data_IF_505886667131
#
_entry.id   IF_505886667131
#
_cell.length_a   1.000
_cell.length_b   1.000
_cell.length_c   1.000
_cell.angle_alpha   90.00
_cell.angle_beta   90.00
_cell.angle_gamma   90.00
#
_symmetry.space_group_name_H-M   'P 1'
#
loop_
_entity.id
_entity.type
_entity.pdbx_description
1 polymer ?
#
# COMPACT_ATOMS: atom_id res chain seq x y z
N UNK A 1 10.69 13.97 -44.98
CA UNK A 1 10.82 13.83 -43.25
C UNK A 1 9.24 14.23 -42.51
N UNK A 2 8.22 14.01 -43.28
CA UNK A 2 6.73 14.35 -42.85
C UNK A 2 6.31 12.94 -42.19
N UNK A 3 6.25 11.56 -42.66
CA UNK A 3 4.91 10.58 -42.41
C UNK A 3 5.53 9.98 -40.66
N UNK A 4 7.10 10.21 -40.30
CA UNK A 4 7.42 9.74 -38.79
C UNK A 4 6.30 10.76 -38.20
N UNK A 5 6.77 12.21 -38.25
CA UNK A 5 6.31 12.95 -37.26
C UNK A 5 4.81 12.62 -36.97
N UNK A 6 3.77 12.29 -38.14
CA UNK A 6 2.26 11.63 -37.65
C UNK A 6 2.46 10.86 -36.92
N UNK A 7 3.03 9.75 -37.01
CA UNK A 7 3.24 8.40 -36.50
C UNK A 7 3.70 8.69 -34.84
N UNK A 8 4.62 9.28 -34.88
CA UNK A 8 4.52 10.45 -33.59
C UNK A 8 4.10 10.62 -32.48
N UNK A 9 3.57 11.83 -33.04
CA UNK A 9 2.26 12.46 -32.54
C UNK A 9 0.82 11.88 -32.87
N UNK A 10 0.60 10.54 -32.97
CA UNK A 10 -0.36 9.36 -32.93
C UNK A 10 0.39 8.93 -32.04
N UNK A 11 0.98 8.12 -31.87
CA UNK A 11 1.72 7.21 -30.57
C UNK A 11 1.52 7.73 -29.55
N UNK A 12 2.25 9.66 -29.46
CA UNK A 12 1.90 10.68 -28.11
C UNK A 12 0.61 10.30 -28.04
N UNK A 13 -0.16 10.67 -28.80
CA UNK A 13 -1.74 10.63 -28.21
C UNK A 13 -2.37 9.68 -27.80
N UNK A 14 -2.28 8.36 -28.17
CA UNK A 14 -2.44 7.15 -27.40
C UNK A 14 -2.01 7.09 -26.04
N UNK A 15 -0.77 7.32 -25.81
CA UNK A 15 -0.47 7.27 -24.71
C UNK A 15 -0.93 8.20 -23.53
N UNK A 16 -1.98 9.41 -24.22
CA UNK A 16 -2.88 10.28 -23.14
C UNK A 16 -4.18 9.47 -22.97
N UNK A 17 -4.27 8.61 -23.51
CA UNK A 17 -5.90 7.59 -23.54
C UNK A 17 -5.62 6.54 -22.42
N UNK A 18 -4.15 6.43 -22.17
CA UNK A 18 -4.33 5.22 -20.98
C UNK A 18 -4.84 5.93 -19.90
N UNK A 19 -5.80 6.99 -19.26
CA UNK A 19 -6.35 7.27 -18.11
C UNK A 19 -6.73 5.64 -17.42
N UNK A 20 -5.51 5.07 -16.77
CA UNK A 20 -5.70 3.91 -15.66
C UNK A 20 -6.57 4.36 -14.98
N UNK A 21 -8.17 4.40 -15.25
CA UNK A 21 -9.13 3.88 -14.29
C UNK A 21 -8.61 2.56 -13.94
N UNK A 22 -7.64 2.59 -12.84
CA UNK A 22 -7.81 1.58 -11.86
C UNK A 22 -8.37 0.98 -10.92
N UNK A 23 -9.85 0.86 -11.88
CA UNK A 23 -10.80 0.67 -10.95
C UNK A 23 -11.23 -1.30 -11.47
N UNK A 24 -9.70 -1.37 -10.45
CA UNK A 24 -9.80 -3.32 -10.24
C UNK A 24 -10.57 -3.13 -9.31
N UNK A 25 -12.29 -3.21 -9.41
CA UNK A 25 -13.10 -3.74 -8.81
C UNK A 25 -12.72 -5.19 -8.51
N UNK A 26 -11.84 -5.53 -7.45
CA UNK A 26 -11.44 -6.66 -6.67
C UNK A 26 -10.25 -5.85 -5.71
N UNK A 27 -10.71 -6.07 -4.36
CA UNK A 27 -10.04 -6.12 -2.89
C UNK A 27 -8.17 -6.39 -3.16
N UNK A 28 -8.30 -5.23 -3.69
CA UNK A 28 -6.53 -4.31 -4.12
C UNK A 28 -6.01 -4.02 -3.18
N UNK A 29 -5.20 -4.83 -2.39
CA UNK A 29 -4.52 -3.84 -1.39
C UNK A 29 -3.11 -2.84 -1.95
N UNK A 30 -3.37 -2.62 -2.88
CA UNK A 30 -2.55 -1.52 -3.78
C UNK A 30 -2.50 -0.18 -2.97
N UNK A 31 -3.37 0.05 -2.80
CA UNK A 31 -3.40 1.56 -2.74
C UNK A 31 -3.04 1.53 -0.93
N UNK A 32 -3.67 0.58 -0.42
CA UNK A 32 -3.31 0.50 1.07
C UNK A 32 -1.45 0.33 1.14
N UNK A 33 -1.18 -0.79 0.21
CA UNK A 33 0.34 -0.86 0.08
C UNK A 33 1.51 0.40 -0.23
N UNK A 34 1.13 1.38 -1.19
CA UNK A 34 0.84 2.96 -1.91
C UNK A 34 1.59 3.63 -0.77
N UNK A 35 0.24 3.56 0.39
CA UNK A 35 0.50 4.67 1.29
C UNK A 35 0.98 4.30 2.75
N UNK A 36 1.56 3.10 2.58
CA UNK A 36 2.74 2.18 3.74
C UNK A 36 3.97 1.97 3.44
N UNK A 37 3.83 2.27 1.71
CA UNK A 37 5.43 2.25 1.41
C UNK A 37 6.53 3.48 2.16
N UNK A 38 6.00 4.47 2.86
CA UNK A 38 7.23 5.40 3.62
C UNK A 38 7.30 4.85 5.02
N UNK A 39 6.20 3.66 5.09
CA UNK A 39 5.93 2.88 6.60
C UNK A 39 7.18 1.63 6.63
N UNK A 40 7.74 1.11 5.28
CA UNK A 40 8.24 0.09 5.30
C UNK A 40 9.68 0.37 5.22
N UNK A 41 10.22 1.31 5.44
CA UNK A 41 11.74 1.25 6.19
C UNK A 41 11.34 0.98 7.56
N UNK A 42 10.42 1.65 8.72
CA UNK A 42 10.60 1.00 9.60
C UNK A 42 10.42 -0.61 10.18
N UNK A 43 9.17 -0.57 9.43
CA UNK A 43 8.96 -2.01 9.39
C UNK A 43 10.01 -3.23 9.01
N UNK A 44 11.13 -3.06 8.18
CA UNK A 44 12.02 -3.67 7.12
C UNK A 44 13.40 -3.25 8.20
N UNK A 45 13.25 -3.41 9.54
CA UNK A 45 14.30 -2.88 10.26
C UNK A 45 15.64 -1.73 9.91
N UNK A 46 15.30 -1.23 8.74
CA UNK A 46 15.73 -0.39 7.87
C UNK A 46 15.70 1.44 8.94
N UNK A 47 14.70 1.66 9.54
CA UNK A 47 14.65 2.46 10.33
C UNK A 47 14.35 1.93 11.55
N UNK A 48 14.61 3.31 13.15
CA UNK A 48 14.40 2.73 14.21
C UNK A 48 13.27 3.26 14.98
N UNK A 49 12.58 4.27 13.81
CA UNK A 49 11.18 4.84 14.01
C UNK A 49 10.19 4.90 12.66
N UNK A 50 9.13 5.10 13.13
CA UNK A 50 8.08 5.41 11.66
C UNK A 50 8.57 7.36 11.56
N UNK A 51 8.19 7.60 10.44
CA UNK A 51 8.03 9.32 9.89
C UNK A 51 6.93 9.82 10.44
N UNK A 52 7.14 11.21 10.32
CA UNK A 52 5.01 11.32 10.54
C UNK A 52 4.03 11.36 9.12
N UNK A 53 4.85 11.33 7.94
CA UNK A 53 4.29 10.69 7.14
C UNK A 53 3.67 9.64 6.90
N UNK A 54 4.31 8.41 7.42
CA UNK A 54 4.27 7.33 7.68
C UNK A 54 3.36 6.70 8.40
N UNK A 55 3.20 7.69 9.42
CA UNK A 55 1.72 7.40 10.42
C UNK A 55 0.62 8.58 9.88
N UNK A 56 0.77 9.17 9.50
CA UNK A 56 -0.39 10.11 8.67
C UNK A 56 -1.05 8.98 7.48
N UNK A 57 -0.21 8.33 6.88
CA UNK A 57 -0.69 7.50 6.29
C UNK A 57 -1.67 5.92 6.45
N UNK A 58 -0.88 5.60 7.51
CA UNK A 58 -1.18 4.19 7.76
C UNK A 58 -2.44 4.89 8.72
N UNK A 59 -2.82 5.95 9.52
CA UNK A 59 -4.13 6.34 9.74
C UNK A 59 -5.39 6.44 8.95
N UNK A 60 -4.82 7.11 7.77
CA UNK A 60 -5.38 6.72 6.43
C UNK A 60 -5.96 5.45 5.74
N UNK A 61 -5.32 4.65 6.16
CA UNK A 61 -5.31 3.10 5.55
C UNK A 61 -5.99 2.63 6.52
N UNK A 62 -5.73 2.48 7.97
CA UNK A 62 -6.61 1.84 8.98
C UNK A 62 -8.23 2.51 8.97
N UNK A 63 -8.54 3.69 8.36
CA UNK A 63 -9.60 4.52 8.21
C UNK A 63 -10.16 3.74 6.42
N UNK A 64 -9.11 3.47 5.88
CA UNK A 64 -10.20 3.52 4.66
C UNK A 64 -10.33 1.69 4.11
N UNK A 65 -9.06 1.42 4.64
CA UNK A 65 -8.73 -0.54 3.94
C UNK A 65 -8.52 -0.94 5.23
N UNK A 66 -8.92 -1.13 6.21
CA UNK A 66 -8.44 -1.86 7.27
C UNK A 66 -8.52 -3.25 7.21
N UNK A 67 -8.94 -4.18 6.56
CA UNK A 67 -9.06 -5.35 5.76
C UNK A 67 -7.48 -5.60 5.04
N UNK A 68 -6.74 -4.63 4.53
CA UNK A 68 -5.63 -4.99 3.71
C UNK A 68 -4.32 -4.17 4.69
N UNK A 69 -4.56 -3.79 6.00
CA UNK A 69 -3.31 -3.57 6.52
C UNK A 69 -3.52 -5.33 7.49
N UNK A 70 -4.98 -5.59 7.79
CA UNK A 70 -4.56 -6.57 8.40
C UNK A 70 -4.25 -7.98 7.47
N UNK A 71 -3.91 -7.94 6.46
CA UNK A 71 -3.25 -8.80 5.67
C UNK A 71 -1.68 -8.70 5.49
N UNK A 72 -1.36 -7.50 5.06
CA UNK A 72 -0.31 -7.01 5.34
C UNK A 72 0.58 -7.43 6.97
N UNK A 73 0.24 -7.24 8.03
CA UNK A 73 0.40 -7.40 9.44
C UNK A 73 0.15 -8.97 10.00
N UNK A 74 -0.97 -9.49 9.15
CA UNK A 74 -0.35 -11.29 9.11
C UNK A 74 0.78 -11.87 8.72
N UNK A 75 1.77 -11.17 8.13
CA UNK A 75 2.73 -11.62 7.14
C UNK A 75 2.46 -12.11 6.37
N UNK A 76 1.28 -11.86 5.29
CA UNK A 76 0.82 -11.98 3.80
C UNK A 76 1.56 -10.94 3.09
N UNK A 77 2.61 -9.69 3.95
CA UNK A 77 3.61 -8.92 3.29
C UNK A 77 4.28 -9.45 2.39
N UNK A 78 4.40 -10.40 3.14
CA UNK A 78 5.80 -11.63 1.84
C UNK A 78 4.93 -11.87 0.42
N UNK A 79 3.48 -12.25 0.27
CA UNK A 79 2.84 -12.15 -1.10
C UNK A 79 2.77 -10.85 -2.24
N UNK A 80 3.57 -9.37 -1.94
CA UNK A 80 3.70 -8.89 -2.42
C UNK A 80 5.13 -8.39 -2.82
N UNK A 81 6.24 -9.28 -2.05
CA UNK A 81 7.52 -9.18 -2.30
C UNK A 81 8.29 -8.21 -0.77
N UNK A 82 7.45 -8.56 0.37
CA UNK A 82 8.19 -7.36 1.19
C UNK A 82 8.25 -8.42 2.06
N UNK A 83 9.78 -8.20 2.69
CA UNK A 83 9.59 -9.11 4.03
C UNK A 83 9.71 -7.68 5.23
N UNK A 84 8.38 -8.51 6.11
CA UNK A 84 8.08 -7.49 6.84
C UNK A 84 8.54 -8.23 8.26
N UNK A 85 8.73 -7.87 9.32
CA UNK A 85 9.27 -7.81 10.35
C UNK A 85 7.73 -7.93 11.39
N UNK A 86 7.46 -8.71 11.73
CA UNK A 86 5.46 -9.06 12.54
C UNK A 86 5.70 -7.98 13.95
N UNK A 87 6.97 -8.38 14.64
CA UNK A 87 7.21 -7.57 15.45
C UNK A 87 6.54 -5.59 15.35
N UNK A 88 7.19 -5.59 15.11
CA UNK A 88 7.63 -4.20 14.10
C UNK A 88 6.46 -3.56 13.57
N UNK A 89 5.30 -4.69 12.87
CA UNK A 89 4.01 -4.25 12.08
C UNK A 89 3.36 -3.96 13.78
N UNK A 90 3.22 -4.81 14.75
CA UNK A 90 2.16 -4.54 15.81
C UNK A 90 2.96 -3.69 16.09
N UNK A 91 4.32 -2.97 16.37
CA UNK A 91 4.25 -2.29 17.44
C UNK A 91 4.40 -0.62 16.40
N UNK A 92 4.45 -0.61 15.03
CA UNK A 92 4.01 0.49 14.31
C UNK A 92 2.79 1.60 14.47
N UNK A 93 1.55 0.60 15.12
CA UNK A 93 0.44 1.48 15.22
C UNK A 93 0.88 2.32 16.39
N UNK A 94 1.22 1.49 17.71
CA UNK A 94 1.55 2.08 19.26
C UNK A 94 2.46 3.18 18.93
N UNK A 95 3.80 3.02 18.05
CA UNK A 95 4.44 3.88 17.79
C UNK A 95 4.03 5.36 17.33
N UNK A 96 3.35 5.24 16.19
CA UNK A 96 2.68 5.91 15.53
C UNK A 96 1.02 6.72 15.93
N UNK A 97 0.72 6.43 17.50
CA UNK A 97 -0.06 6.73 18.38
C UNK A 97 -1.78 6.07 17.41
N UNK A 98 -1.44 5.08 16.57
CA UNK A 98 -2.83 5.44 15.47
C UNK A 98 -3.49 4.34 15.91
N UNK A 99 -4.78 4.50 16.98
CA UNK A 99 -5.79 3.42 17.56
C UNK A 99 -6.24 2.33 16.16
N UNK A 100 -5.90 1.00 16.35
CA UNK A 100 -6.87 -0.43 15.72
C UNK A 100 -7.05 -1.26 16.30
N UNK A 101 -7.91 -2.06 15.70
CA UNK A 101 -8.44 -3.11 15.88
C UNK A 101 -7.22 -4.35 15.78
N UNK A 102 -7.50 -5.09 16.82
CA UNK A 102 -6.59 -5.79 17.29
C UNK A 102 -6.45 -7.15 15.88
N UNK A 103 -4.85 -7.72 15.50
CA UNK A 103 -5.02 -8.46 14.89
C UNK A 103 -5.71 -9.62 15.15
N UNK A 104 -6.10 -10.15 15.96
CA UNK A 104 -6.89 -11.24 16.08
C UNK A 104 -8.25 -11.18 15.15
N UNK A 105 -9.05 -9.47 15.54
CA UNK A 105 -9.99 -9.19 14.61
C UNK A 105 -10.02 -9.24 12.85
N UNK A 106 -8.51 -9.43 12.71
CA UNK A 106 -7.99 -9.66 11.23
C UNK A 106 -8.17 -10.94 10.76
N UNK A 107 -8.14 -12.11 11.54
CA UNK A 107 -8.53 -13.43 10.91
C UNK A 107 -10.28 -13.87 10.71
N UNK A 108 -11.26 -12.76 11.10
CA UNK A 108 -12.43 -13.03 10.74
C UNK A 108 -12.35 -12.30 9.21
N UNK A 109 -11.78 -11.79 8.77
CA UNK A 109 -12.18 -11.90 7.75
C UNK A 109 -11.62 -11.95 6.38
N UNK A 110 -10.48 -13.05 6.63
CA UNK A 110 -9.70 -13.71 5.27
C UNK A 110 -10.73 -14.63 4.14
N UNK A 111 -11.93 -14.04 4.80
CA UNK A 111 -13.10 -14.14 3.21
C UNK A 111 -12.97 -13.30 2.44
N UNK A 112 -11.83 -13.39 1.37
CA UNK A 112 -12.34 -12.35 0.49
C UNK A 112 -13.05 -13.77 -0.56
#
# INVERSE_FOLDING_TARGET
MAPTYLKLVLALAIMLVVNVSAQSSGGGCNSAIVGLVPCLNYVTRSSSSPTQSCCTQLASVVKAQPRCLCLLLNGRGSSFGVTLNETRALELPRACNVQTPPVSECNNQINC
#
